data_IF_171553215645
#
_entry.id   IF_171553215645
#
_cell.length_a   1.000
_cell.length_b   1.000
_cell.length_c   1.000
_cell.angle_alpha   90.00
_cell.angle_beta   90.00
_cell.angle_gamma   90.00
#
_symmetry.space_group_name_H-M   'P 1'
#
loop_
_entity.id
_entity.type
_entity.pdbx_description
1 polymer ?
#
# COMPACT_ATOMS: atom_id res chain seq x y z
N UNK A 1 -4.31 -21.36 16.76
CA UNK A 1 -3.57 -20.11 18.26
C UNK A 1 -3.45 -21.44 18.99
N UNK A 2 -1.93 -20.60 19.43
CA UNK A 2 -1.60 -21.47 20.92
C UNK A 2 -1.68 -20.28 21.74
N UNK A 3 -1.72 -20.18 22.80
CA UNK A 3 -1.69 -19.35 23.71
C UNK A 3 -2.91 -18.55 24.39
N UNK A 4 -2.83 -17.64 25.08
CA UNK A 4 -3.80 -16.68 25.13
C UNK A 4 -4.79 -15.88 24.03
N UNK A 5 -6.03 -15.43 23.90
CA UNK A 5 -6.52 -14.48 22.90
C UNK A 5 -6.73 -13.36 23.48
N UNK A 6 -6.00 -13.52 24.87
CA UNK A 6 -6.94 -12.05 25.39
C UNK A 6 -5.43 -11.64 26.21
N UNK A 7 -4.38 -11.09 25.22
CA UNK A 7 -2.96 -10.63 25.49
C UNK A 7 -3.00 -9.15 25.04
N UNK A 8 -2.64 -8.06 25.95
CA UNK A 8 -2.73 -7.16 25.26
C UNK A 8 -0.85 -6.57 25.25
N UNK A 9 -0.88 -5.64 23.85
CA UNK A 9 0.21 -5.44 22.93
C UNK A 9 0.82 -4.02 23.24
N UNK A 10 2.09 -4.39 23.11
CA UNK A 10 2.15 -3.04 23.53
C UNK A 10 3.05 -2.28 22.01
N UNK A 11 3.08 -2.97 20.91
CA UNK A 11 3.75 -2.77 20.14
C UNK A 11 3.58 -3.94 18.87
N UNK A 12 4.34 -3.52 17.31
CA UNK A 12 3.90 -4.75 16.44
C UNK A 12 5.19 -3.82 15.43
N UNK A 13 5.56 -5.26 14.84
CA UNK A 13 7.52 -5.26 14.20
C UNK A 13 7.37 -7.08 13.43
N UNK A 14 7.17 -6.21 11.88
CA UNK A 14 8.32 -7.24 10.74
C UNK A 14 9.56 -7.75 11.54
N UNK A 15 10.58 -6.53 11.33
CA UNK A 15 12.14 -6.74 11.77
C UNK A 15 11.99 -7.48 13.48
N UNK A 16 12.67 -8.08 13.84
CA UNK A 16 13.37 -8.69 14.56
C UNK A 16 13.99 -7.81 16.02
N UNK A 17 14.74 -6.70 15.36
CA UNK A 17 15.57 -5.70 16.25
C UNK A 17 14.57 -4.59 16.59
N UNK A 18 13.32 -4.76 16.32
CA UNK A 18 12.31 -3.63 16.42
C UNK A 18 11.19 -3.83 17.39
N UNK A 19 11.36 -5.19 17.81
CA UNK A 19 10.67 -5.71 18.32
C UNK A 19 10.46 -5.17 20.01
N UNK A 20 9.33 -4.95 20.27
CA UNK A 20 9.78 -4.46 22.07
C UNK A 20 8.61 -5.43 23.11
N UNK A 21 9.41 -5.44 24.13
CA UNK A 21 8.56 -6.58 25.35
C UNK A 21 7.17 -6.00 25.38
N UNK A 22 6.69 -7.16 24.98
CA UNK A 22 5.31 -7.62 24.86
C UNK A 22 4.82 -7.21 23.83
N UNK A 23 5.46 -7.13 22.94
CA UNK A 23 4.77 -6.38 21.38
C UNK A 23 4.54 -7.98 20.46
N UNK A 24 3.69 -7.65 19.45
CA UNK A 24 3.58 -8.73 18.49
C UNK A 24 4.65 -8.65 17.24
N UNK A 25 5.27 -9.89 16.75
CA UNK A 25 6.41 -9.68 16.39
C UNK A 25 5.51 -11.06 14.95
N UNK A 26 5.09 -10.27 13.65
CA UNK A 26 5.22 -11.18 12.64
C UNK A 26 6.17 -11.81 11.64
N UNK A 27 6.23 -12.88 11.50
CA UNK A 27 7.56 -13.26 11.14
C UNK A 27 6.94 -13.11 9.32
N UNK A 28 7.67 -12.51 8.33
CA UNK A 28 7.79 -12.24 7.01
C UNK A 28 8.35 -12.82 6.15
N UNK A 29 8.35 -14.18 5.14
CA UNK A 29 9.40 -14.28 4.35
C UNK A 29 9.57 -13.06 3.21
N UNK A 30 10.17 -12.48 3.35
CA UNK A 30 11.29 -11.34 2.24
C UNK A 30 12.17 -12.12 1.36
N UNK A 31 12.96 -11.60 0.14
CA UNK A 31 13.44 -11.76 -0.83
C UNK A 31 14.83 -12.21 -0.27
N UNK A 32 15.39 -11.51 1.03
CA UNK A 32 16.74 -12.16 1.50
C UNK A 32 16.76 -12.52 2.70
N UNK A 33 15.44 -12.60 3.42
CA UNK A 33 15.76 -12.95 4.64
C UNK A 33 14.58 -13.41 4.78
N UNK A 34 14.31 -14.60 6.02
CA UNK A 34 13.04 -15.10 6.72
C UNK A 34 13.17 -14.40 8.09
N UNK A 35 12.19 -13.74 8.35
CA UNK A 35 11.64 -13.65 9.23
C UNK A 35 11.44 -14.90 10.71
N UNK A 36 10.86 -15.81 10.22
CA UNK A 36 10.82 -17.22 11.33
C UNK A 36 12.13 -17.56 12.15
N UNK A 37 13.28 -17.34 11.08
CA UNK A 37 14.62 -17.78 11.48
C UNK A 37 15.19 -16.74 12.77
N UNK A 38 14.36 -15.51 13.21
CA UNK A 38 14.75 -15.09 14.10
C UNK A 38 13.80 -15.04 15.23
N UNK A 39 12.45 -16.04 15.50
CA UNK A 39 11.89 -16.40 16.64
C UNK A 39 12.58 -16.78 18.06
N UNK A 40 14.05 -17.21 17.52
CA UNK A 40 14.33 -17.49 18.98
C UNK A 40 15.00 -16.41 19.70
N UNK A 41 15.53 -15.33 18.77
CA UNK A 41 15.68 -14.51 19.52
C UNK A 41 14.72 -12.99 19.95
N UNK A 42 13.80 -13.18 19.88
CA UNK A 42 12.77 -12.35 20.20
C UNK A 42 12.05 -12.99 20.99
N UNK A 43 11.70 -14.55 21.25
CA UNK A 43 10.93 -15.40 22.05
C UNK A 43 10.55 -14.95 23.54
N UNK A 44 11.91 -13.74 24.07
CA UNK A 44 10.92 -13.51 25.79
C UNK A 44 10.81 -11.80 25.35
N UNK A 45 10.45 -11.53 24.26
CA UNK A 45 9.77 -10.36 24.14
C UNK A 45 8.56 -9.70 23.54
N UNK A 46 8.32 -11.07 23.19
CA UNK A 46 7.72 -10.98 22.46
C UNK A 46 6.30 -11.55 22.79
N UNK A 47 5.47 -10.91 22.96
CA UNK A 47 3.96 -11.81 23.73
C UNK A 47 3.44 -12.43 21.98
N UNK A 48 3.35 -12.15 20.95
CA UNK A 48 2.69 -12.39 20.30
C UNK A 48 3.53 -13.00 19.23
N UNK A 49 3.76 -14.38 18.64
CA UNK A 49 4.79 -14.12 17.56
C UNK A 49 3.45 -14.94 16.69
N UNK A 50 3.43 -14.13 14.89
CA UNK A 50 2.76 -14.59 13.56
C UNK A 50 3.58 -15.61 12.96
N UNK A 51 3.15 -16.68 12.80
CA UNK A 51 3.83 -17.52 11.58
C UNK A 51 2.70 -18.04 10.26
N UNK A 52 3.72 -18.18 9.17
CA UNK A 52 3.20 -18.38 8.25
C UNK A 52 3.33 -19.93 8.12
N UNK A 53 1.72 -20.60 7.97
CA UNK A 53 1.40 -22.17 7.73
C UNK A 53 2.15 -22.44 7.44
N UNK A 54 3.46 -24.04 7.36
CA UNK A 54 4.32 -24.81 6.29
C UNK A 54 5.05 -24.14 6.82
N UNK A 55 5.50 -23.37 7.26
CA UNK A 55 6.96 -22.61 7.66
C UNK A 55 7.65 -23.85 8.20
N UNK A 56 9.11 -23.68 7.90
CA UNK A 56 10.00 -24.08 9.56
C UNK A 56 10.78 -23.05 10.21
N UNK A 57 10.15 -23.64 11.65
CA UNK A 57 10.51 -22.55 12.57
C UNK A 57 10.64 -23.63 13.84
N UNK A 58 11.09 -23.06 14.48
CA UNK A 58 11.57 -23.78 16.43
C UNK A 58 10.04 -22.99 17.41
N UNK A 59 9.39 -23.93 17.69
CA UNK A 59 8.19 -23.68 18.39
C UNK A 59 8.76 -22.89 19.99
N UNK A 60 8.51 -21.46 19.88
CA UNK A 60 8.77 -20.90 20.86
C UNK A 60 8.30 -21.46 22.23
N UNK A 61 9.18 -21.97 23.40
CA UNK A 61 9.01 -22.22 24.64
C UNK A 61 8.55 -20.82 25.73
N UNK A 62 7.38 -21.16 26.30
CA UNK A 62 6.94 -20.37 27.79
C UNK A 62 5.79 -19.99 26.83
N UNK A 63 4.96 -18.64 27.92
CA UNK A 63 3.56 -18.12 28.05
C UNK A 63 3.71 -17.40 26.70
N UNK A 64 4.55 -17.06 25.49
CA UNK A 64 4.20 -16.81 23.69
C UNK A 64 2.90 -17.24 23.04
N UNK A 65 1.65 -16.18 23.19
CA UNK A 65 0.83 -16.81 22.07
C UNK A 65 1.70 -16.81 20.48
N UNK A 66 1.16 -17.81 19.72
CA UNK A 66 1.47 -18.23 18.59
C UNK A 66 0.28 -18.21 17.71
N UNK A 67 0.51 -17.29 16.74
CA UNK A 67 -0.92 -17.60 15.96
C UNK A 67 -0.22 -17.43 14.19
N UNK A 68 -1.03 -19.16 14.16
CA UNK A 68 -0.37 -19.55 12.70
C UNK A 68 -1.52 -18.93 11.32
N UNK A 69 -1.41 -18.25 10.72
CA UNK A 69 -1.90 -18.06 9.65
C UNK A 69 -1.62 -18.15 7.80
N UNK A 70 -2.57 -18.35 6.94
CA UNK A 70 -1.79 -18.82 5.43
C UNK A 70 -0.99 -17.63 4.68
N UNK A 71 -0.93 -16.42 5.23
CA UNK A 71 -0.69 -15.30 4.69
C UNK A 71 -0.27 -14.08 5.70
N UNK A 72 1.32 -14.03 6.10
CA UNK A 72 1.63 -13.26 7.48
C UNK A 72 1.75 -11.48 6.31
N UNK A 73 1.78 -11.61 5.45
CA UNK A 73 1.75 -10.05 4.96
C UNK A 73 0.61 -9.69 4.85
N UNK A 74 -0.68 -10.33 4.57
CA UNK A 74 -2.02 -9.92 5.05
C UNK A 74 -2.60 -9.57 6.54
N UNK A 75 -1.83 -10.73 7.35
CA UNK A 75 -1.78 -10.38 8.81
C UNK A 75 -1.60 -9.02 9.52
N UNK A 76 -0.07 -9.34 8.90
CA UNK A 76 0.40 -7.54 9.09
C UNK A 76 0.15 -6.17 8.75
N UNK A 77 -0.53 -6.45 7.62
CA UNK A 77 -1.47 -5.20 6.93
C UNK A 77 -2.64 -5.39 7.87
N UNK A 78 -3.52 -6.34 8.43
CA UNK A 78 -4.74 -5.76 9.49
C UNK A 78 -4.46 -5.81 10.29
N UNK A 79 -3.19 -6.33 11.18
CA UNK A 79 -3.06 -5.50 12.25
C UNK A 79 -2.39 -4.30 12.54
N UNK A 80 -1.84 -4.03 11.32
CA UNK A 80 -1.15 -2.73 11.60
C UNK A 80 -2.21 -1.74 11.62
N UNK A 81 -3.16 -2.43 10.71
CA UNK A 81 -4.54 -1.28 10.18
C UNK A 81 -4.87 -1.12 12.30
N UNK A 82 -5.35 -2.34 12.42
CA UNK A 82 -6.15 -2.39 14.20
C UNK A 82 -5.40 -1.33 15.07
N UNK A 83 -4.09 -2.13 14.70
CA UNK A 83 -2.92 -1.38 15.78
C UNK A 83 -3.00 0.32 15.81
N UNK A 84 -2.72 0.97 14.81
CA UNK A 84 -2.79 2.70 14.83
C UNK A 84 -4.26 3.08 14.35
N UNK A 85 -5.31 2.00 15.33
CA UNK A 85 -6.72 2.58 15.17
C UNK A 85 -7.69 3.06 13.50
N UNK A 86 -7.40 2.06 12.63
CA UNK A 86 -7.62 2.36 10.71
C UNK A 86 -7.38 3.40 11.08
N UNK A 87 -6.48 4.35 10.40
CA UNK A 87 -6.04 5.78 10.25
C UNK A 87 -6.46 5.97 8.48
N UNK A 88 -6.85 4.74 7.73
CA UNK A 88 -7.28 4.44 6.61
C UNK A 88 -8.78 5.29 6.58
N UNK A 89 -9.31 5.12 7.64
CA UNK A 89 -10.42 5.55 7.68
C UNK A 89 -10.80 6.86 8.10
N UNK A 90 -9.86 7.76 8.33
CA UNK A 90 -9.51 8.94 8.94
C UNK A 90 -8.98 9.93 7.80
N UNK A 91 -8.83 9.22 6.85
CA UNK A 91 -8.47 10.34 5.66
C UNK A 91 -9.34 9.71 4.44
N UNK A 92 -8.90 10.62 3.41
CA UNK A 92 -9.65 10.38 1.87
C UNK A 92 -8.62 10.43 1.26
N UNK A 93 -8.68 8.92 0.53
CA UNK A 93 -7.02 7.72 0.69
C UNK A 93 -6.93 7.70 -0.96
N UNK A 94 -6.82 8.54 -1.74
CA UNK A 94 -5.76 8.02 -3.04
C UNK A 94 -4.84 7.59 -3.76
N UNK A 95 -5.35 6.08 -4.28
CA UNK A 95 -4.14 5.57 -4.73
C UNK A 95 -3.63 5.88 -6.14
N UNK A 96 -2.87 5.61 -6.57
CA UNK A 96 -2.40 5.68 -7.46
C UNK A 96 -1.64 4.59 -8.41
N UNK A 97 -1.86 3.95 -9.59
CA UNK A 97 -1.21 2.79 -9.73
C UNK A 97 -0.64 3.24 -11.79
N UNK A 98 0.32 2.42 -11.92
CA UNK A 98 0.50 2.50 -13.63
C UNK A 98 1.76 2.59 -13.55
N UNK A 99 2.35 2.25 -15.29
CA UNK A 99 3.49 1.71 -15.40
C UNK A 99 4.75 3.08 -15.25
N UNK A 100 4.06 4.32 -15.89
CA UNK A 100 4.95 5.59 -15.61
C UNK A 100 3.87 6.77 -14.92
N UNK A 101 4.17 8.05 -14.87
CA UNK A 101 3.38 9.08 -14.24
C UNK A 101 2.67 9.08 -13.03
N UNK A 102 3.32 8.00 -12.09
CA UNK A 102 3.03 7.92 -10.82
C UNK A 102 2.91 8.78 -9.80
N UNK A 103 4.06 8.96 -9.96
CA UNK A 103 5.40 10.48 -9.21
C UNK A 103 4.48 11.80 -9.38
N UNK A 104 4.25 12.12 -10.89
CA UNK A 104 3.73 13.08 -11.17
C UNK A 104 2.45 13.32 -10.84
N UNK A 105 1.62 12.36 -11.30
CA UNK A 105 0.13 12.34 -10.78
C UNK A 105 -0.17 12.78 -9.37
N UNK A 106 0.67 11.92 -8.60
CA UNK A 106 0.50 12.11 -7.10
C UNK A 106 0.75 13.88 -6.59
N UNK A 107 1.80 13.77 -7.15
CA UNK A 107 2.04 15.83 -6.28
C UNK A 107 1.42 16.90 -7.00
N UNK A 108 0.59 16.15 -8.84
CA UNK A 108 -0.51 17.25 -9.16
C UNK A 108 -1.79 17.39 -8.37
N UNK A 109 -2.11 15.91 -8.03
CA UNK A 109 -3.44 15.78 -7.07
C UNK A 109 -2.80 16.43 -5.93
N UNK A 110 -1.96 16.17 -4.98
CA UNK A 110 -1.52 16.87 -3.83
C UNK A 110 -1.57 18.16 -3.33
N UNK A 111 -0.87 18.65 -5.23
CA UNK A 111 -1.03 20.38 -5.15
C UNK A 111 -2.38 20.95 -5.14
N UNK A 112 -3.34 20.01 -5.89
CA UNK A 112 -4.52 21.00 -6.17
C UNK A 112 -5.42 21.01 -4.75
N UNK A 113 -5.13 19.66 -4.14
CA UNK A 113 -6.12 19.29 -2.69
C UNK A 113 -5.64 20.76 -1.79
N UNK A 114 -3.99 20.55 -1.81
CA UNK A 114 -3.76 21.33 -0.71
C UNK A 114 -4.28 22.80 -1.40
N UNK A 115 -4.15 23.78 -2.38
CA UNK A 115 -4.45 24.97 -2.81
C UNK A 115 -6.04 24.88 -2.75
N UNK A 116 -6.69 24.12 -2.57
CA UNK A 116 -8.25 24.30 -2.26
C UNK A 116 -8.27 24.08 -0.95
N UNK A 117 -7.16 24.15 -0.03
CA UNK A 117 -7.25 24.22 1.30
C UNK A 117 -7.72 22.68 2.11
N UNK A 118 -7.07 21.69 1.41
CA UNK A 118 -7.50 20.14 1.91
C UNK A 118 -5.89 20.24 2.67
N UNK A 119 -5.80 20.11 3.94
CA UNK A 119 -4.45 19.58 4.09
C UNK A 119 -3.88 18.26 3.93
N UNK A 120 -2.84 17.58 2.74
CA UNK A 120 -2.73 16.43 1.94
C UNK A 120 -1.56 15.48 2.22
N UNK A 121 -1.58 14.61 2.95
CA UNK A 121 -0.35 13.94 2.46
C UNK A 121 0.38 13.23 1.92
N UNK A 122 1.86 12.61 1.50
CA UNK A 122 1.88 12.32 0.42
C UNK A 122 3.00 11.26 0.75
N UNK A 123 2.83 9.59 0.35
CA UNK A 123 3.64 9.03 0.02
C UNK A 123 3.98 8.33 -1.01
N UNK A 124 5.44 8.68 -1.53
CA UNK A 124 5.77 8.72 -3.06
C UNK A 124 6.89 7.89 -3.24
N UNK A 125 7.65 8.27 -4.31
CA UNK A 125 9.02 7.32 -5.22
C UNK A 125 9.97 8.14 -4.08
N UNK A 126 9.74 9.76 -4.25
CA UNK A 126 10.89 10.37 -3.68
C UNK A 126 10.86 10.58 -2.37
N UNK A 127 9.59 11.40 -1.67
CA UNK A 127 9.41 11.14 -0.23
C UNK A 127 8.19 10.90 0.43
N UNK A 128 7.93 11.01 1.86
CA UNK A 128 6.89 11.07 2.44
C UNK A 128 6.42 12.33 2.89
N UNK A 129 5.28 12.91 2.63
CA UNK A 129 4.54 14.18 3.99
C UNK A 129 4.20 13.80 4.67
N UNK A 130 4.00 14.59 5.87
CA UNK A 130 3.30 13.83 6.60
C UNK A 130 2.89 15.50 7.52
N UNK A 131 1.90 16.62 6.53
CA UNK A 131 1.69 17.77 6.92
C UNK A 131 2.61 18.73 6.77
N UNK A 132 3.88 19.45 7.22
CA UNK A 132 4.44 19.99 7.17
C UNK A 132 5.94 19.61 7.50
N UNK A 133 6.18 18.22 7.67
CA UNK A 133 7.38 17.30 7.73
C UNK A 133 7.48 16.77 6.28
N UNK A 134 8.44 16.53 5.87
CA UNK A 134 9.45 15.69 4.62
C UNK A 134 10.39 14.86 5.06
N UNK A 135 10.00 13.77 4.60
CA UNK A 135 10.60 12.41 5.23
C UNK A 135 11.67 12.03 3.50
N UNK A 136 12.65 11.68 3.14
CA UNK A 136 13.43 11.07 1.91
C UNK A 136 12.66 9.09 2.06
N UNK A 137 12.29 8.90 1.05
CA UNK A 137 11.59 7.71 1.11
C UNK A 137 12.47 6.04 0.54
N UNK A 138 12.46 5.54 0.82
CA UNK A 138 13.21 4.06 0.55
C UNK A 138 12.51 3.31 -0.28
N UNK A 139 11.12 3.36 -0.67
CA UNK A 139 10.50 2.30 -1.30
C UNK A 139 9.13 3.26 -1.82
N UNK A 140 8.97 3.31 -3.05
CA UNK A 140 7.89 3.65 -3.77
C UNK A 140 6.12 3.65 -2.90
N UNK A 141 6.43 2.43 -2.21
CA UNK A 141 5.26 1.81 -1.88
C UNK A 141 5.75 1.20 -0.37
N UNK A 142 5.93 1.84 0.49
CA UNK A 142 6.27 0.86 2.18
C UNK A 142 5.88 -0.37 2.60
N UNK A 143 6.49 -0.90 3.46
CA UNK A 143 5.87 -1.74 4.00
C UNK A 143 4.33 -1.39 4.60
N UNK A 144 3.10 -2.15 5.07
CA UNK A 144 2.32 -2.44 5.18
C UNK A 144 1.94 -1.65 6.84
N UNK A 145 2.73 -1.63 7.46
CA UNK A 145 3.38 -1.60 8.97
C UNK A 145 3.69 0.03 9.13
N UNK A 146 4.38 0.37 8.00
CA UNK A 146 4.80 1.76 7.82
C UNK A 146 3.95 2.71 7.18
N UNK A 147 3.05 2.45 6.29
CA UNK A 147 1.98 2.64 5.87
C UNK A 147 1.02 3.18 6.87
N UNK A 148 0.25 2.32 7.51
CA UNK A 148 -0.35 2.53 8.53
C UNK A 148 0.41 3.62 9.48
N UNK A 149 1.64 3.33 10.26
CA UNK A 149 2.04 4.20 11.30
C UNK A 149 2.08 5.61 10.09
N UNK A 150 2.60 5.49 9.08
CA UNK A 150 2.07 6.96 8.28
C UNK A 150 1.06 7.90 8.27
N UNK A 151 0.07 6.97 8.07
CA UNK A 151 -1.07 7.66 7.90
C UNK A 151 -2.00 7.90 9.31
N UNK A 152 -1.20 7.22 10.33
CA UNK A 152 -1.69 7.25 11.98
C UNK A 152 -0.66 9.44 11.86
N UNK A 153 0.27 9.42 11.53
CA UNK A 153 1.19 10.42 11.71
C UNK A 153 0.62 11.39 11.21
N UNK A 154 0.08 11.36 9.85
CA UNK A 154 -0.77 12.20 8.95
C UNK A 154 -1.80 12.70 9.83
N UNK A 155 -2.75 11.72 10.13
CA UNK A 155 -4.34 12.22 11.03
C UNK A 155 -3.63 12.73 12.30
N UNK A 156 -2.60 13.20 12.95
CA UNK A 156 -2.24 13.43 14.23
C UNK A 156 -1.70 14.71 13.65
N UNK A 157 -1.06 14.74 12.51
CA UNK A 157 -0.67 16.07 12.35
C UNK A 157 -1.87 17.11 11.25
N UNK A 158 -3.07 16.42 11.13
CA UNK A 158 -4.41 17.23 11.11
C UNK A 158 -4.57 16.72 9.49
N UNK A 159 -3.94 16.14 8.69
CA UNK A 159 -4.46 15.94 7.13
C UNK A 159 -5.60 15.26 7.19
N UNK A 160 -6.35 15.29 5.78
CA UNK A 160 -7.77 15.35 5.65
C UNK A 160 -7.57 14.41 4.29
N UNK A 161 -6.52 14.19 3.79
CA UNK A 161 -6.29 13.44 2.50
C UNK A 161 -4.89 13.22 2.59
N UNK A 162 -4.61 12.00 1.71
CA UNK A 162 -3.86 10.97 1.44
C UNK A 162 -3.58 10.64 0.38
N UNK A 163 -2.19 11.03 -0.66
CA UNK A 163 -2.17 10.52 -2.44
C UNK A 163 -0.75 9.75 -1.91
N UNK A 164 -1.06 8.60 -2.65
CA UNK A 164 0.22 7.54 -2.33
C UNK A 164 0.46 6.46 -3.88
N UNK A 165 1.43 6.74 -4.07
CA UNK A 165 1.79 6.12 -5.26
C UNK A 165 1.96 4.36 -5.21
N UNK A 166 1.38 3.33 -5.77
CA UNK A 166 0.71 1.85 -5.42
C UNK A 166 1.17 1.17 -6.70
N UNK A 167 2.59 0.97 -5.92
CA UNK A 167 3.40 -0.27 -7.33
C UNK A 167 2.82 -1.79 -7.29
N UNK A 168 3.09 -2.07 -8.51
CA UNK A 168 2.50 -3.22 -8.65
C UNK A 168 3.25 -4.49 -7.61
N UNK A 169 4.61 -4.14 -7.36
CA UNK A 169 5.43 -4.85 -6.11
C UNK A 169 4.56 -4.87 -4.92
N UNK A 170 4.46 -3.43 -4.60
CA UNK A 170 3.79 -2.95 -3.38
C UNK A 170 2.29 -3.78 -3.03
N UNK A 171 1.04 -4.42 -4.78
CA UNK A 171 0.10 -4.54 -4.62
C UNK A 171 0.28 -6.10 -4.63
N UNK A 172 1.63 -6.76 -5.24
CA UNK A 172 2.40 -8.14 -5.43
C UNK A 172 2.02 -8.62 -3.91
N UNK A 173 3.04 -7.94 -2.84
CA UNK A 173 3.50 -8.18 -1.77
C UNK A 173 2.41 -7.80 -0.16
N UNK A 174 0.68 -7.93 -0.68
CA UNK A 174 -0.16 -7.20 0.39
C UNK A 174 0.34 -5.78 1.18
N UNK A 175 0.99 -5.15 0.66
CA UNK A 175 1.18 -3.97 1.36
C UNK A 175 0.51 -3.27 1.74
N UNK A 176 -0.57 -3.01 0.78
CA UNK A 176 -2.03 -1.86 0.69
C UNK A 176 -3.33 -2.92 1.11
N UNK A 177 -2.79 -3.87 1.27
CA UNK A 177 -4.06 -4.66 1.73
C UNK A 177 -4.56 -4.53 2.90
N UNK A 178 -6.10 -4.25 3.08
CA UNK A 178 -7.25 -3.96 3.81
C UNK A 178 -7.38 -2.53 3.68
N UNK A 179 -6.93 -2.16 3.18
CA UNK A 179 -6.90 -0.33 3.08
C UNK A 179 -7.62 -0.22 1.65
N UNK A 180 -9.00 0.12 2.07
CA UNK A 180 -10.39 0.41 0.91
C UNK A 180 -10.03 1.76 0.46
N UNK A 181 -9.11 2.00 -0.83
CA UNK A 181 -9.38 3.40 -0.98
C UNK A 181 -10.71 4.39 -1.26
N UNK A 182 -10.41 5.84 -1.83
CA UNK A 182 -11.82 6.36 -1.79
C UNK A 182 -11.64 6.38 -3.31
N UNK A 183 -10.39 6.66 -3.43
CA UNK A 183 -10.29 6.99 -5.17
C UNK A 183 -8.86 5.82 -5.62
N UNK A 184 -8.86 5.06 -6.66
CA UNK A 184 -7.94 4.33 -7.53
C UNK A 184 -7.44 5.26 -8.79
N UNK A 185 -6.23 5.36 -8.68
CA UNK A 185 -6.27 6.09 -9.98
C UNK A 185 -5.17 5.50 -10.88
N UNK A 186 -5.59 5.16 -12.47
CA UNK A 186 -4.42 4.30 -13.35
C UNK A 186 -4.21 5.20 -14.10
N UNK A 187 -2.64 5.03 -14.50
CA UNK A 187 -2.38 6.07 -15.69
C UNK A 187 -2.26 5.43 -17.18
N UNK A 188 -1.01 3.93 -16.96
CA UNK A 188 -0.94 3.18 -18.32
C UNK A 188 -0.26 2.18 -17.50
N UNK A 189 -0.52 1.46 -18.51
CA UNK A 189 0.33 -0.09 -18.65
C UNK A 189 1.28 -0.32 -19.70
N UNK A 190 2.50 -0.17 -19.49
CA UNK A 190 3.75 -0.30 -20.38
C UNK A 190 4.13 -1.51 -20.21
N UNK A 191 5.49 -3.16 -20.82
CA UNK A 191 5.84 -3.77 -20.21
C UNK A 191 7.27 -3.36 -19.93
N UNK A 192 7.51 -3.47 -18.44
CA UNK A 192 8.58 -3.11 -17.80
C UNK A 192 8.29 -3.88 -16.37
N UNK A 193 9.56 -3.95 -15.78
CA UNK A 193 9.43 -4.75 -14.10
C UNK A 193 8.97 -5.99 -14.40
N UNK A 194 9.56 -6.65 -15.42
CA UNK A 194 9.47 -8.47 -15.90
C UNK A 194 10.57 -9.04 -15.97
N UNK A 195 11.12 -9.64 -14.67
CA UNK A 195 12.45 -10.53 -14.69
C UNK A 195 12.36 -11.51 -12.98
N UNK A 196 13.42 -11.69 -13.01
CA UNK A 196 13.59 -12.87 -11.90
C UNK A 196 13.23 -12.36 -10.56
N UNK A 197 13.06 -10.96 -9.91
CA UNK A 197 12.89 -10.36 -8.60
C UNK A 197 11.79 -9.53 -8.70
N UNK A 198 11.08 -9.52 -9.29
CA UNK A 198 10.08 -8.94 -9.99
C UNK A 198 8.43 -9.96 -10.86
N UNK A 199 8.08 -9.46 -11.96
CA UNK A 199 6.88 -9.83 -12.14
C UNK A 199 7.18 -11.02 -12.98
N UNK A 200 6.75 -12.35 -12.85
CA UNK A 200 7.10 -13.95 -13.92
C UNK A 200 6.65 -13.19 -15.42
N UNK A 201 6.08 -12.66 -15.39
CA UNK A 201 5.11 -12.37 -16.98
C UNK A 201 4.31 -10.99 -16.96
N UNK A 202 4.14 -10.70 -18.11
CA UNK A 202 3.25 -9.34 -18.40
C UNK A 202 1.76 -9.26 -17.59
N UNK A 203 1.17 -10.75 -17.99
CA UNK A 203 0.08 -10.71 -17.39
C UNK A 203 -0.28 -10.64 -15.24
N UNK A 204 1.02 -11.01 -15.03
CA UNK A 204 1.42 -10.94 -13.74
C UNK A 204 0.66 -9.93 -13.16
N UNK A 205 2.01 -8.66 -13.92
CA UNK A 205 2.47 -7.33 -13.45
C UNK A 205 1.09 -6.89 -13.72
N UNK A 206 0.16 -6.92 -15.19
CA UNK A 206 -1.07 -6.33 -14.98
C UNK A 206 -2.16 -6.75 -13.77
N UNK A 207 -2.22 -8.14 -13.51
CA UNK A 207 -2.76 -8.80 -12.40
C UNK A 207 -2.83 -7.92 -11.11
N UNK A 208 -1.54 -7.97 -11.12
CA UNK A 208 -1.14 -6.99 -9.81
C UNK A 208 -1.47 -5.48 -9.87
N UNK A 209 -1.52 -4.79 -10.63
CA UNK A 209 -2.00 -3.60 -10.78
C UNK A 209 -3.61 -3.33 -10.69
N UNK A 210 -4.00 -4.56 -11.51
CA UNK A 210 -5.67 -4.41 -11.09
C UNK A 210 -6.18 -5.04 -9.43
N UNK A 211 -5.39 -5.43 -8.65
CA UNK A 211 -5.87 -4.99 -7.66
C UNK A 211 -6.27 -3.97 -7.29
N UNK A 212 -5.32 -2.77 -7.19
CA UNK A 212 -5.91 -1.42 -6.55
C UNK A 212 -8.00 -1.40 -7.13
N UNK A 213 -8.35 -1.32 -8.05
CA UNK A 213 -9.29 -1.48 -8.70
C UNK A 213 -10.39 -2.79 -8.13
N UNK A 214 -10.03 -3.58 -6.85
CA UNK A 214 -10.79 -4.35 -6.20
C UNK A 214 -10.60 -3.81 -4.65
N UNK A 215 -10.14 -2.97 -4.31
CA UNK A 215 -9.87 -2.21 -2.97
C UNK A 215 -9.74 -0.92 -3.26
N UNK A 216 -10.76 -0.23 -3.92
CA UNK A 216 -11.07 0.81 -4.22
C UNK A 216 -12.58 1.05 -4.39
N UNK A 217 -12.91 1.96 -3.94
CA UNK A 217 -14.32 2.89 -4.29
C UNK A 217 -15.13 3.15 -5.76
N UNK A 218 -13.88 4.21 -5.87
CA UNK A 218 -14.01 4.81 -7.53
C UNK A 218 -12.54 4.81 -8.07
N UNK A 219 -12.67 4.00 -9.28
CA UNK A 219 -11.90 4.13 -10.45
C UNK A 219 -11.35 5.33 -11.21
N UNK A 220 -10.74 5.88 -11.60
CA UNK A 220 -10.16 6.39 -12.66
C UNK A 220 -9.43 6.26 -13.16
N UNK A 221 -9.43 5.89 -14.98
CA UNK A 221 -8.89 4.87 -15.64
C UNK A 221 -8.33 5.72 -16.61
N UNK A 222 -7.41 5.87 -17.86
CA UNK A 222 -6.66 5.97 -18.88
C UNK A 222 -7.61 5.38 -19.75
N UNK A 223 -8.47 5.46 -20.51
CA UNK A 223 -9.76 5.55 -21.53
C UNK A 223 -8.92 5.18 -22.88
N UNK A 224 -7.49 5.82 -22.69
CA UNK A 224 -6.26 5.89 -24.21
C UNK A 224 -5.32 4.27 -23.65
N UNK A 225 -5.19 4.06 -22.81
CA UNK A 225 -4.51 2.87 -22.86
C UNK A 225 -5.56 1.56 -23.28
N UNK A 226 -4.15 1.31 -24.46
CA UNK A 226 -5.13 -0.51 -24.59
C UNK A 226 -5.78 -1.71 -23.46
N UNK A 227 -4.72 -1.19 -22.48
CA UNK A 227 -5.11 -2.59 -21.12
C UNK A 227 -6.04 -1.88 -20.09
N UNK A 228 -6.74 -0.99 -20.17
CA UNK A 228 -7.52 -0.55 -19.39
C UNK A 228 -8.76 -1.45 -19.04
N UNK A 229 -9.04 -1.70 -20.28
CA UNK A 229 -10.54 -2.92 -20.06
C UNK A 229 -10.19 -4.34 -19.44
N UNK A 230 -8.09 -4.33 -19.20
CA UNK A 230 -7.78 -5.83 -19.03
C UNK A 230 -7.70 -5.39 -16.86
N UNK A 231 -7.17 -4.43 -17.04
CA UNK A 231 -7.25 -3.71 -15.81
C UNK A 231 -8.42 -3.76 -14.94
N UNK A 232 -9.98 -3.60 -15.61
CA UNK A 232 -11.05 -3.22 -14.88
C UNK A 232 -11.16 -4.70 -15.22
N UNK A 233 -11.21 -5.49 -15.83
CA UNK A 233 -11.95 -7.15 -15.86
C UNK A 233 -12.26 -7.72 -14.44
N UNK A 234 -12.00 -7.52 -13.34
CA UNK A 234 -12.41 -7.80 -12.44
C UNK A 234 -12.69 -6.66 -11.24
N UNK A 235 -12.96 -5.58 -11.60
CA UNK A 235 -12.92 -4.28 -10.43
C UNK A 235 -14.60 -4.53 -10.33
N UNK A 236 -14.56 -4.46 -8.96
CA UNK A 236 -15.54 -3.74 -7.91
C UNK A 236 -16.08 -2.50 -7.68
N UNK A 237 -15.19 -1.56 -7.92
CA UNK A 237 -15.36 -0.09 -7.83
C UNK A 237 -16.46 0.15 -9.37
N UNK A 238 -16.85 1.48 -8.55
CA UNK A 238 -17.63 2.78 -9.86
C UNK A 238 -16.33 3.23 -10.42
N UNK A 239 -16.82 3.02 -11.46
CA UNK A 239 -15.48 3.52 -13.05
C UNK A 239 -15.70 5.15 -13.66
N UNK A 240 -14.83 6.14 -13.58
CA UNK A 240 -15.07 7.15 -14.17
C UNK A 240 -13.73 7.08 -15.18
N UNK A 241 -13.87 7.75 -16.53
CA UNK A 241 -12.61 7.44 -17.68
C UNK A 241 -12.15 9.18 -17.80
N UNK A 242 -10.05 8.68 -18.42
CA UNK A 242 -10.44 10.35 -18.55
C UNK A 242 -9.39 10.16 -19.99
N UNK A 243 -9.01 10.54 -20.98
CA UNK A 243 -8.38 10.46 -22.25
C UNK A 243 -8.44 11.83 -22.75
N UNK A 244 -8.12 11.72 -24.28
CA UNK A 244 -7.66 12.49 -25.46
C UNK A 244 -8.67 12.20 -26.34
N UNK A 245 -9.12 10.88 -26.19
CA UNK A 245 -10.55 10.08 -27.28
C UNK A 245 -11.92 10.62 -26.36
N UNK A 246 -12.92 10.98 -27.56
CA UNK A 246 -14.32 11.35 -27.19
C UNK A 246 -14.80 10.15 -26.68
N UNK A 247 -14.26 9.13 -26.41
CA UNK A 247 -14.85 8.14 -25.76
C UNK A 247 -15.21 7.91 -24.12
N UNK A 248 -13.86 8.65 -24.06
CA UNK A 248 -13.49 9.14 -22.45
C UNK A 248 -14.73 9.68 -21.64
N UNK A 249 -14.95 9.80 -20.12
CA UNK A 249 -15.77 10.26 -19.34
C UNK A 249 -15.67 11.85 -19.43
N UNK A 250 -14.38 12.29 -19.23
CA UNK A 250 -13.39 13.21 -19.35
C UNK A 250 -12.52 13.63 -20.06
N UNK A 251 -12.90 14.35 -21.09
CA UNK A 251 -11.67 14.70 -22.74
C UNK A 251 -11.04 15.91 -22.19
N UNK A 252 -9.78 15.68 -22.25
CA UNK A 252 -9.14 16.59 -22.44
C UNK A 252 -8.50 17.09 -23.76
N UNK A 253 -8.25 18.43 -23.95
CA UNK A 253 -7.91 18.56 -25.35
C UNK A 253 -6.89 19.82 -25.17
N UNK A 254 -6.14 20.32 -25.94
CA UNK A 254 -5.81 21.58 -26.16
C UNK A 254 -5.93 22.53 -27.61
N UNK A 255 -6.26 23.25 -27.56
CA UNK A 255 -6.52 24.20 -28.35
C UNK A 255 -5.59 25.28 -28.61
N UNK A 256 -4.45 24.81 -29.50
CA UNK A 256 -3.85 25.92 -30.03
C UNK A 256 -4.13 27.09 -30.96
N UNK A 257 -4.46 27.60 -30.18
CA UNK A 257 -4.53 29.44 -31.32
C UNK A 257 -3.23 29.70 -31.64
N UNK A 258 -2.98 29.28 -33.29
CA UNK A 258 -1.94 29.76 -33.74
C UNK A 258 -2.52 31.38 -34.29
N UNK A 259 -2.05 32.39 -33.36
CA UNK A 259 -2.19 33.68 -33.66
C UNK A 259 -1.29 33.80 -35.24
N UNK A 260 -1.90 33.85 -36.36
CA UNK A 260 -1.13 34.19 -37.26
C UNK A 260 -1.17 36.04 -37.15
N UNK A 261 0.24 36.24 -37.22
CA UNK A 261 0.91 37.80 -37.30
C UNK A 261 0.85 38.20 -38.54
#
# INVERSE_FOLDING_TARGET
LKGSVDTDVTGIASDSRKVTDGGIFVCIVGAVSDGHKYIGQIKDKAAVIVVQKGSDYEVPSGDVTLIECDNTRLALALMSAAFYGNPDKKLFTIGITGTKGKTTTTYMIKNVLCACGIKTGLIGTIETVIGDETIPSCNTTPESLQIHETFRKMVDAGCKAVVMEVSSQGLKLDRTAGIMFDIGVFTNLEPDHIGPDEHASFEEYLECKAKLFKQCRTGIVNADDKHTKDILKNSICMTESYGVSEAADTVSYTHLQAHET
#
